data_IF_390872581408
#
_entry.id   IF_390872581408
#
_cell.length_a   1.000
_cell.length_b   1.000
_cell.length_c   1.000
_cell.angle_alpha   90.00
_cell.angle_beta   90.00
_cell.angle_gamma   90.00
#
_symmetry.space_group_name_H-M   'P 1'
#
loop_
_entity.id
_entity.type
_entity.pdbx_description
1 polymer ?
#
# COMPACT_ATOMS: atom_id res chain seq x y z
N UNK A 1 2.70 35.21 65.78
CA UNK A 1 2.47 34.46 64.82
C UNK A 1 1.51 35.75 63.93
N UNK A 2 2.09 36.06 62.67
CA UNK A 2 1.27 37.38 61.88
C UNK A 2 0.85 36.29 60.85
N UNK A 3 -0.53 36.30 59.90
CA UNK A 3 -0.63 35.61 58.78
C UNK A 3 -0.06 36.38 57.71
N UNK A 4 0.94 35.78 57.08
CA UNK A 4 1.35 36.09 55.67
C UNK A 4 -0.11 36.14 54.71
N UNK A 5 -0.61 37.75 53.91
CA UNK A 5 -1.01 38.03 53.11
C UNK A 5 -0.77 37.77 52.09
N UNK A 6 -1.54 36.84 51.14
CA UNK A 6 -1.26 36.18 49.83
C UNK A 6 -1.21 37.56 49.04
N UNK A 7 -0.50 38.10 48.18
CA UNK A 7 -0.53 39.58 47.39
C UNK A 7 -1.63 38.90 45.98
N UNK A 8 -2.38 39.78 46.46
CA UNK A 8 -3.23 39.11 44.86
C UNK A 8 -3.12 39.55 43.75
N UNK A 9 -1.86 40.52 43.60
CA UNK A 9 -1.45 40.85 42.47
C UNK A 9 -0.70 39.62 41.75
N UNK A 10 0.24 38.52 42.46
CA UNK A 10 0.69 37.39 42.38
C UNK A 10 -0.05 36.32 41.40
N UNK A 11 -1.33 36.49 41.83
CA UNK A 11 -2.04 35.39 41.02
C UNK A 11 -2.92 35.94 39.81
N UNK A 12 -2.91 36.90 39.33
CA UNK A 12 -3.51 37.82 38.53
C UNK A 12 -3.04 38.26 37.49
N UNK A 13 -1.29 37.88 37.27
CA UNK A 13 -0.08 37.63 36.58
C UNK A 13 0.02 36.18 35.97
N UNK A 14 -0.21 35.36 37.10
CA UNK A 14 -0.05 33.86 36.95
C UNK A 14 -0.85 33.31 36.17
N UNK A 15 -2.20 34.05 35.79
CA UNK A 15 -3.29 33.23 35.12
C UNK A 15 -3.20 34.25 33.33
N UNK A 16 -2.69 35.65 33.53
CA UNK A 16 -2.59 36.04 32.52
C UNK A 16 -1.98 35.67 30.93
N UNK A 17 -0.88 34.44 31.42
CA UNK A 17 -0.95 33.71 29.84
C UNK A 17 -2.17 32.49 29.69
N UNK A 18 -2.20 32.06 30.76
CA UNK A 18 -3.62 30.98 30.57
C UNK A 18 -5.05 31.58 29.84
N UNK A 19 -5.31 32.74 30.30
CA UNK A 19 -6.04 33.78 29.28
C UNK A 19 -5.73 33.97 28.11
N UNK A 20 -4.48 34.21 27.76
CA UNK A 20 -4.34 34.94 26.20
C UNK A 20 -3.88 33.56 25.26
N UNK A 21 -4.08 32.29 26.34
CA UNK A 21 -3.73 31.12 25.24
C UNK A 21 -5.70 30.77 24.68
N UNK A 22 -6.54 31.30 25.39
CA UNK A 22 -8.12 31.01 25.64
C UNK A 22 -8.71 32.00 24.53
N UNK A 23 -7.76 33.03 23.89
CA UNK A 23 -8.34 34.32 23.26
C UNK A 23 -8.10 34.04 22.27
N UNK A 24 -7.43 33.14 21.56
CA UNK A 24 -7.50 32.41 20.27
C UNK A 24 -7.76 31.08 20.17
N UNK A 25 -8.65 30.62 20.77
CA UNK A 25 -9.31 29.77 20.01
C UNK A 25 -10.21 30.00 18.68
N UNK A 26 -9.64 30.11 17.44
CA UNK A 26 -10.08 30.32 16.24
C UNK A 26 -11.27 29.25 16.20
N UNK A 27 -12.67 29.49 16.15
CA UNK A 27 -13.85 28.81 15.70
C UNK A 27 -12.75 27.66 15.14
N UNK A 28 -13.55 25.90 15.11
CA UNK A 28 -13.33 25.12 14.99
C UNK A 28 -13.58 24.92 12.90
N UNK A 29 -12.53 24.78 12.43
CA UNK A 29 -12.45 24.76 10.96
C UNK A 29 -13.35 23.52 10.63
N UNK A 30 -15.07 23.80 10.11
CA UNK A 30 -15.61 23.04 10.44
C UNK A 30 -16.29 22.56 8.87
N UNK A 31 -15.39 23.13 7.99
CA UNK A 31 -15.87 22.76 6.62
C UNK A 31 -14.20 22.16 5.53
N UNK A 32 -14.37 21.08 4.85
CA UNK A 32 -13.15 20.89 4.18
C UNK A 32 -12.96 21.44 3.22
N UNK A 33 -11.69 21.63 2.32
CA UNK A 33 -11.29 21.59 1.01
C UNK A 33 -11.05 20.98 -0.10
N UNK A 34 -12.11 20.51 -0.64
CA UNK A 34 -11.95 19.76 -1.77
C UNK A 34 -11.64 19.91 -2.79
N UNK A 35 -10.91 21.50 -3.42
CA UNK A 35 -10.25 21.98 -4.32
C UNK A 35 -8.79 20.69 -4.78
N UNK A 36 -9.31 20.10 -5.30
CA UNK A 36 -7.99 19.69 -5.96
C UNK A 36 -7.00 20.36 -6.71
N UNK A 37 -5.60 19.49 -6.45
CA UNK A 37 -4.53 19.61 -7.41
C UNK A 37 -4.79 19.10 -8.97
N UNK A 38 -4.18 19.62 -9.81
CA UNK A 38 -4.03 19.05 -11.14
C UNK A 38 -3.78 17.17 -10.99
N UNK A 39 -4.63 16.81 -11.88
CA UNK A 39 -4.04 14.88 -11.89
C UNK A 39 -2.36 15.30 -12.25
N UNK A 40 -1.72 14.56 -10.99
CA UNK A 40 -0.36 13.56 -11.04
C UNK A 40 -0.17 12.24 -10.67
N UNK A 41 1.37 12.19 -10.80
CA UNK A 41 1.57 11.01 -10.00
C UNK A 41 2.53 10.81 -8.63
N UNK A 42 2.26 9.90 -7.69
CA UNK A 42 2.69 9.72 -6.04
C UNK A 42 3.73 8.93 -6.96
N UNK A 43 4.53 8.82 -5.73
CA UNK A 43 5.56 7.57 -5.59
C UNK A 43 5.88 7.16 -4.27
N UNK A 44 5.49 5.46 -3.96
CA UNK A 44 5.61 5.08 -2.33
C UNK A 44 7.10 4.17 -2.78
N UNK A 45 8.07 3.78 -1.45
CA UNK A 45 8.77 2.94 -1.61
C UNK A 45 8.37 2.31 0.03
N UNK A 46 8.68 0.94 -0.47
CA UNK A 46 8.37 0.14 0.62
C UNK A 46 9.64 -0.96 0.45
N UNK A 47 10.67 -0.95 1.58
CA UNK A 47 11.58 -1.62 1.82
C UNK A 47 11.20 -3.31 2.38
N UNK A 48 11.91 -4.32 1.06
CA UNK A 48 11.38 -5.46 1.70
C UNK A 48 12.31 -6.30 2.78
N UNK A 49 11.53 -5.54 3.86
CA UNK A 49 12.43 -6.93 5.03
C UNK A 49 12.17 -8.03 5.17
N UNK A 50 10.89 -8.37 5.03
CA UNK A 50 10.78 -9.77 4.89
C UNK A 50 10.58 -10.35 3.38
N UNK A 51 11.23 -11.81 3.68
CA UNK A 51 10.95 -12.46 2.28
C UNK A 51 9.34 -12.49 1.89
N UNK A 52 8.67 -11.59 1.05
CA UNK A 52 7.14 -11.84 0.63
C UNK A 52 6.60 -10.49 0.32
N UNK A 53 7.10 -9.52 1.15
CA UNK A 53 6.48 -8.22 1.39
C UNK A 53 6.75 -7.18 0.08
N UNK A 54 6.34 -8.19 -1.65
CA UNK A 54 6.34 -7.17 -2.55
C UNK A 54 5.35 -7.03 -3.62
N UNK A 55 5.17 -6.30 -4.77
CA UNK A 55 3.77 -6.52 -5.07
C UNK A 55 2.93 -7.25 -5.29
N UNK A 56 3.03 -8.61 -5.21
CA UNK A 56 2.35 -9.68 -4.68
C UNK A 56 1.23 -9.67 -3.37
N UNK A 57 2.43 -9.48 -2.25
CA UNK A 57 1.38 -8.82 -1.26
C UNK A 57 0.75 -8.06 -0.60
N UNK A 58 0.73 -6.78 -1.30
CA UNK A 58 -0.40 -5.51 -1.23
C UNK A 58 -1.37 -6.09 -2.68
N UNK A 59 -0.74 -6.73 -3.56
CA UNK A 59 -2.03 -7.02 -4.23
C UNK A 59 -3.14 -8.06 -3.70
N UNK A 60 -2.50 -8.57 -2.82
CA UNK A 60 -3.61 -9.67 -2.36
C UNK A 60 -4.36 -9.23 -1.10
N UNK A 61 -3.47 -7.75 -0.36
CA UNK A 61 -4.17 -7.43 0.76
C UNK A 61 -5.41 -6.13 -0.03
N UNK A 62 -5.28 -5.81 -1.27
CA UNK A 62 -6.15 -4.82 -2.21
C UNK A 62 -5.72 -3.55 -1.94
N UNK A 63 -4.02 -3.36 -1.61
CA UNK A 63 -3.25 -2.23 -1.70
C UNK A 63 -2.52 -2.28 -0.41
N UNK A 64 -2.20 -0.84 0.20
CA UNK A 64 -1.31 -0.82 0.98
C UNK A 64 -2.05 0.19 2.35
N UNK A 65 -2.06 -0.63 3.51
CA UNK A 65 -2.20 0.08 4.83
C UNK A 65 -1.55 0.64 5.49
N UNK A 66 -1.96 1.62 6.56
CA UNK A 66 -1.30 2.12 7.73
C UNK A 66 -1.06 1.13 8.34
N UNK A 67 0.15 1.40 9.48
CA UNK A 67 0.48 0.17 10.19
C UNK A 67 0.11 0.04 11.48
N UNK A 68 -1.09 1.12 11.95
CA UNK A 68 -2.25 0.93 13.10
C UNK A 68 -3.33 0.45 13.10
N UNK A 69 -3.66 0.17 12.01
CA UNK A 69 -4.94 -0.09 11.47
C UNK A 69 -5.70 -0.68 12.65
N UNK A 70 -5.39 -1.93 13.08
CA UNK A 70 -5.80 -2.51 13.90
C UNK A 70 -6.04 -1.75 15.70
N UNK A 71 -5.16 -1.06 15.62
CA UNK A 71 -5.60 -0.32 17.28
C UNK A 71 -6.67 0.35 17.25
N UNK A 72 -7.00 -0.04 18.80
CA UNK A 72 -8.49 0.58 19.56
C UNK A 72 -7.86 2.22 19.35
N UNK A 73 -6.93 2.73 19.44
CA UNK A 73 -6.21 4.11 19.24
C UNK A 73 -6.60 4.78 18.75
N UNK A 74 -7.08 6.51 19.07
CA UNK A 74 -7.25 7.38 17.90
C UNK A 74 -6.21 8.41 17.62
N UNK A 75 -5.16 8.33 18.63
CA UNK A 75 -4.23 9.10 18.32
C UNK A 75 -3.06 8.60 17.02
N UNK A 76 -2.73 7.71 15.97
CA UNK A 76 -2.85 6.85 15.03
C UNK A 76 -3.09 7.92 14.31
N UNK A 77 -4.54 8.29 13.65
CA UNK A 77 -5.37 8.90 13.03
C UNK A 77 -5.82 10.02 12.81
N UNK A 78 -5.09 11.09 14.11
CA UNK A 78 -4.42 12.67 13.85
C UNK A 78 -3.65 12.96 12.52
N UNK A 79 -4.79 13.72 11.92
CA UNK A 79 -3.62 14.24 10.95
C UNK A 79 -2.34 15.13 11.19
N UNK A 80 -2.42 15.78 12.25
CA UNK A 80 -1.13 16.63 12.90
C UNK A 80 -0.17 15.05 12.78
N UNK A 81 -0.29 14.02 12.93
CA UNK A 81 0.81 13.10 13.45
C UNK A 81 1.01 12.43 11.82
N UNK A 82 0.84 13.01 10.91
CA UNK A 82 0.50 12.12 9.15
C UNK A 82 2.26 12.85 9.02
N UNK A 83 2.94 11.64 8.41
CA UNK A 83 4.25 12.25 8.48
C UNK A 83 5.28 12.36 9.66
N UNK A 84 4.87 11.43 10.68
CA UNK A 84 5.97 11.17 11.85
C UNK A 84 6.59 9.85 11.79
N UNK A 85 7.51 9.62 12.38
CA UNK A 85 8.55 8.22 12.09
C UNK A 85 7.83 7.49 12.84
N UNK A 86 6.50 7.32 13.51
CA UNK A 86 5.43 6.12 14.68
C UNK A 86 4.59 5.57 13.64
N UNK A 87 4.09 4.68 13.93
CA UNK A 87 3.24 3.75 13.27
C UNK A 87 2.38 5.44 13.13
N UNK A 88 1.69 4.68 11.82
CA UNK A 88 0.13 5.88 11.54
C UNK A 88 -0.62 5.10 11.11
N UNK A 89 -2.05 5.38 10.87
CA UNK A 89 -2.92 4.91 10.22
C UNK A 89 -2.88 5.49 8.82
N UNK A 90 -2.01 6.56 8.62
CA UNK A 90 -1.52 7.20 7.05
C UNK A 90 -0.49 6.42 6.40
N UNK A 91 -1.25 6.65 5.23
CA UNK A 91 -0.10 5.89 4.22
C UNK A 91 0.75 6.88 3.18
N UNK A 92 2.12 7.54 3.73
CA UNK A 92 2.75 8.14 3.17
C UNK A 92 3.39 8.48 1.63
N UNK A 93 3.07 9.00 0.77
CA UNK A 93 3.98 9.03 -0.56
C UNK A 93 4.32 10.26 -1.27
N UNK A 94 5.47 10.52 -2.21
CA UNK A 94 5.84 11.25 -2.20
C UNK A 94 5.77 11.93 -3.56
N UNK A 95 5.60 13.05 -4.09
CA UNK A 95 5.72 13.78 -5.54
C UNK A 95 6.93 14.00 -6.01
N UNK A 96 8.11 13.57 -5.52
CA UNK A 96 9.39 13.61 -6.16
C UNK A 96 10.08 12.68 -6.25
N UNK A 97 10.03 11.55 -7.14
CA UNK A 97 10.93 10.34 -6.99
C UNK A 97 12.11 10.35 -6.80
N UNK A 98 12.89 11.61 -7.67
CA UNK A 98 14.01 10.73 -8.19
C UNK A 98 15.04 12.14 -7.14
N UNK A 99 13.99 13.23 -5.67
CA UNK A 99 14.43 13.60 -4.90
C UNK A 99 14.48 12.59 -3.67
N UNK A 100 13.62 11.73 -3.65
CA UNK A 100 13.42 10.66 -2.58
C UNK A 100 14.39 9.61 -2.79
N UNK A 101 14.91 9.33 -3.93
CA UNK A 101 15.73 8.35 -4.33
C UNK A 101 17.41 8.68 -3.97
N UNK A 102 17.84 10.15 -4.08
CA UNK A 102 18.58 10.70 -3.93
C UNK A 102 18.83 10.95 -2.36
N UNK A 103 17.98 10.97 -1.68
CA UNK A 103 18.14 11.12 -0.15
C UNK A 103 18.49 9.84 0.52
N UNK A 104 17.79 9.00 0.23
CA UNK A 104 17.74 7.43 0.01
C UNK A 104 19.42 7.12 0.15
N UNK A 105 20.34 7.46 -0.85
CA UNK A 105 21.36 7.30 -1.74
C UNK A 105 22.24 7.94 -0.63
N UNK A 106 21.66 9.32 -0.64
CA UNK A 106 22.88 10.50 0.96
C UNK A 106 22.86 9.57 1.66
N UNK A 107 22.30 8.67 2.41
CA UNK A 107 21.50 8.08 3.46
C UNK A 107 22.10 6.79 3.65
N UNK A 108 22.37 6.27 2.60
CA UNK A 108 23.19 4.67 2.56
C UNK A 108 23.94 4.31 3.38
N UNK A 109 25.16 5.48 3.07
CA UNK A 109 26.39 4.75 3.79
C UNK A 109 26.59 4.78 5.45
N UNK A 110 24.77 5.39 6.04
CA UNK A 110 24.75 5.72 7.79
C UNK A 110 23.35 4.47 8.13
N UNK A 111 22.36 4.20 7.24
CA UNK A 111 21.58 2.86 7.49
C UNK A 111 21.98 1.73 6.82
N UNK A 112 21.72 0.70 7.21
CA UNK A 112 21.39 -0.58 6.85
C UNK A 112 20.44 -0.82 6.01
N UNK A 113 20.47 -0.10 4.66
CA UNK A 113 19.95 0.12 3.44
C UNK A 113 19.10 -1.89 3.28
N UNK A 114 18.36 -1.97 3.28
CA UNK A 114 17.35 -3.11 3.15
C UNK A 114 18.07 -3.25 1.73
N UNK A 115 18.46 -4.49 1.00
CA UNK A 115 19.09 -4.66 0.21
C UNK A 115 17.59 -4.95 -1.24
N UNK A 116 16.43 -4.65 -0.63
CA UNK A 116 15.58 -4.00 -1.73
C UNK A 116 14.49 -2.87 -1.15
N UNK A 117 14.78 -2.30 -2.59
CA UNK A 117 13.16 -1.44 -2.10
C UNK A 117 12.36 -1.32 -3.46
N UNK A 118 11.29 -1.78 -3.08
CA UNK A 118 10.00 -1.62 -4.18
C UNK A 118 9.88 -0.11 -4.25
N UNK A 119 9.98 0.41 -5.61
CA UNK A 119 9.10 1.47 -5.62
C UNK A 119 7.44 1.46 -6.56
N UNK A 120 6.65 2.15 -6.24
CA UNK A 120 5.72 2.06 -6.97
C UNK A 120 4.83 3.48 -7.28
N UNK A 121 4.23 3.97 -8.63
CA UNK A 121 3.72 4.11 -8.99
C UNK A 121 2.50 4.50 -8.89
N UNK A 122 2.02 5.78 -8.46
CA UNK A 122 0.30 5.68 -7.94
C UNK A 122 -0.13 7.15 -8.56
N UNK A 123 -1.75 6.49 -9.17
CA UNK A 123 -2.19 7.60 -9.56
C UNK A 123 -2.65 8.96 -8.33
N UNK A 124 -2.75 9.83 -8.19
CA UNK A 124 -2.97 10.79 -7.26
C UNK A 124 -4.56 11.13 -7.02
N UNK A 125 -5.10 10.79 -6.17
CA UNK A 125 -6.49 10.88 -6.00
C UNK A 125 -7.24 12.01 -4.45
N UNK A 126 -7.94 12.57 -4.71
CA UNK A 126 -8.68 13.08 -3.49
C UNK A 126 -8.71 12.73 -2.03
N UNK A 127 -8.57 11.50 -1.03
CA UNK A 127 -8.13 11.38 -0.53
C UNK A 127 -6.95 11.33 0.27
N UNK A 128 -5.78 11.70 -0.96
CA UNK A 128 -4.81 12.18 -0.46
C UNK A 128 -4.80 13.46 -0.12
N UNK A 129 -4.10 13.74 0.79
CA UNK A 129 -3.36 15.22 1.75
C UNK A 129 -2.31 15.64 1.45
N UNK A 130 -1.89 16.72 0.79
CA UNK A 130 -0.58 17.55 1.38
C UNK A 130 -0.57 17.54 2.55
N UNK A 131 0.95 16.89 3.46
CA UNK A 131 1.12 17.09 4.71
C UNK A 131 1.45 18.38 4.71
N UNK A 132 1.43 18.90 6.32
CA UNK A 132 1.66 20.31 6.74
C UNK A 132 3.35 20.50 6.48
N UNK A 133 3.79 21.87 6.92
CA UNK A 133 5.07 22.26 6.19
C UNK A 133 6.32 20.58 5.82
N UNK A 134 5.68 20.25 4.79
CA UNK A 134 6.45 19.54 3.97
C UNK A 134 5.76 18.98 2.30
N UNK A 135 6.87 18.96 1.59
CA UNK A 135 6.53 18.57 0.19
C UNK A 135 5.47 16.92 0.07
N UNK A 136 5.40 16.27 1.00
CA UNK A 136 4.94 15.03 0.74
C UNK A 136 3.75 14.78 1.01
N UNK A 137 2.86 13.66 0.51
CA UNK A 137 1.38 13.94 0.84
C UNK A 137 0.91 12.38 1.77
N UNK A 138 0.02 12.10 1.84
CA UNK A 138 -0.24 11.21 3.00
C UNK A 138 -1.99 10.53 2.48
N UNK A 139 -2.21 9.12 2.53
CA UNK A 139 -3.63 8.85 2.45
C UNK A 139 -3.97 8.52 3.86
N UNK A 140 -5.32 8.66 4.18
CA UNK A 140 -6.04 8.08 5.28
C UNK A 140 -5.97 6.66 4.79
N UNK A 141 -5.85 5.98 5.74
CA UNK A 141 -5.83 4.41 5.93
C UNK A 141 -4.91 3.47 4.77
N UNK A 142 -5.49 3.89 4.01
CA UNK A 142 -4.92 3.23 2.73
C UNK A 142 -4.73 3.74 1.13
N UNK A 143 -4.14 3.18 0.35
CA UNK A 143 -3.82 3.56 -1.14
C UNK A 143 -4.28 2.24 -1.40
N UNK A 144 -5.30 1.72 -2.38
CA UNK A 144 -5.87 0.73 -3.23
C UNK A 144 -5.08 0.35 -4.36
N UNK A 145 -5.13 -0.98 -4.30
CA UNK A 145 -4.03 -1.41 -5.67
C UNK A 145 -4.94 -1.05 -6.99
N UNK A 146 -6.12 -0.97 -7.43
CA UNK A 146 -6.96 -0.25 -8.37
C UNK A 146 -6.15 1.44 -8.71
N UNK A 147 -5.48 2.04 -7.99
CA UNK A 147 -4.60 3.15 -7.74
C UNK A 147 -3.17 3.10 -8.38
N UNK A 148 -2.64 1.85 -7.91
CA UNK A 148 -1.37 1.38 -8.59
C UNK A 148 -0.86 1.11 -10.42
N UNK A 149 -0.39 2.29 -10.92
CA UNK A 149 -0.25 2.37 -11.83
C UNK A 149 0.93 1.32 -12.73
N UNK A 150 2.07 1.30 -11.93
CA UNK A 150 3.06 0.42 -12.08
C UNK A 150 4.08 0.04 -11.28
N UNK A 151 4.88 -0.63 -10.94
CA UNK A 151 5.91 -0.89 -9.64
C UNK A 151 7.17 -1.43 -10.59
N UNK A 152 8.44 -1.23 -9.78
CA UNK A 152 10.06 -1.47 -10.01
C UNK A 152 10.51 -2.00 -8.68
N UNK A 153 11.58 -2.38 -9.21
CA UNK A 153 12.42 -3.25 -8.13
C UNK A 153 13.80 -2.36 -8.01
N UNK A 154 13.82 -1.46 -7.01
CA UNK A 154 15.03 -0.51 -7.02
C UNK A 154 16.44 -1.57 -5.96
N UNK A 155 17.47 -2.10 -7.00
CA UNK A 155 18.06 -2.90 -6.01
C UNK A 155 19.70 -2.30 -5.97
N UNK A 156 20.86 -2.91 -5.08
CA UNK A 156 21.87 -2.19 -4.69
C UNK A 156 23.10 -1.77 -5.58
N UNK A 157 22.16 -2.22 -6.78
CA UNK A 157 23.60 -1.34 -7.80
C UNK A 157 23.29 -0.14 -8.21
N UNK A 158 23.13 0.40 -7.48
CA UNK A 158 22.58 2.09 -6.84
C UNK A 158 23.15 3.21 -7.66
N UNK A 159 24.12 3.18 -8.39
CA UNK A 159 25.25 3.96 -8.93
C UNK A 159 24.76 4.46 -9.98
N UNK A 160 23.59 3.90 -10.92
CA UNK A 160 23.66 4.71 -12.17
C UNK A 160 21.59 4.11 -12.46
N UNK A 161 21.21 3.51 -11.33
CA UNK A 161 19.90 3.54 -11.56
C UNK A 161 19.11 4.45 -11.74
N UNK A 162 18.82 5.82 -12.06
CA UNK A 162 17.54 6.63 -12.44
C UNK A 162 18.03 6.88 -13.95
N UNK A 163 18.30 6.34 -14.76
CA UNK A 163 18.48 6.51 -16.09
C UNK A 163 17.60 4.73 -16.88
N UNK A 164 17.39 3.31 -15.65
CA UNK A 164 16.66 2.50 -16.33
C UNK A 164 15.99 1.79 -15.47
N UNK A 165 15.25 2.72 -14.90
CA UNK A 165 13.62 1.87 -13.92
C UNK A 165 12.83 1.03 -15.04
N UNK A 166 12.89 -0.05 -14.64
CA UNK A 166 11.99 -1.27 -15.79
C UNK A 166 10.73 -1.19 -15.28
N UNK A 167 9.87 -0.26 -15.13
CA UNK A 167 8.61 -0.61 -15.02
C UNK A 167 7.72 -1.65 -15.61
N UNK A 168 7.09 -2.18 -13.93
CA UNK A 168 6.15 -3.36 -14.48
C UNK A 168 4.83 -2.49 -14.17
N UNK A 169 4.08 -2.69 -15.45
CA UNK A 169 2.30 -2.30 -15.43
C UNK A 169 1.69 -2.93 -14.97
N UNK A 170 0.98 -2.66 -13.94
CA UNK A 170 -0.55 -3.28 -12.87
C UNK A 170 -1.37 -3.37 -13.76
N UNK A 171 -1.69 -4.61 -14.05
CA UNK A 171 -2.91 -5.05 -15.21
C UNK A 171 -3.90 -4.77 -14.79
N UNK A 172 -4.04 -4.58 -13.28
CA UNK A 172 -5.24 -4.18 -12.15
C UNK A 172 -5.47 -2.72 -11.99
N UNK A 173 -4.50 -1.93 -12.10
CA UNK A 173 -4.75 -0.39 -12.39
C UNK A 173 -5.89 0.08 -12.75
N UNK A 174 -7.19 1.13 -12.63
CA UNK A 174 -8.29 1.74 -12.90
C UNK A 174 -7.79 2.82 -13.74
N UNK A 175 -8.21 3.47 -14.80
CA UNK A 175 -7.40 4.71 -15.39
C UNK A 175 -8.27 5.94 -14.80
N UNK A 176 -9.35 5.11 -14.56
CA UNK A 176 -10.33 6.79 -14.08
C UNK A 176 -9.80 7.67 -12.66
N UNK A 177 -8.71 7.20 -12.29
CA UNK A 177 -7.99 7.58 -10.95
C UNK A 177 -7.43 8.86 -11.61
N UNK A 178 -6.74 8.79 -13.23
CA UNK A 178 -6.46 10.04 -13.46
C UNK A 178 -7.42 10.92 -14.27
N UNK A 179 -8.33 11.16 -13.91
CA UNK A 179 -9.10 12.63 -13.39
C UNK A 179 -9.13 13.00 -12.08
N UNK A 180 -8.22 12.47 -11.15
CA UNK A 180 -8.08 12.89 -10.06
C UNK A 180 -6.72 13.80 -9.68
N UNK A 181 -6.53 14.43 -8.52
CA UNK A 181 -5.85 14.94 -8.06
C UNK A 181 -5.99 15.06 -6.35
N UNK A 182 -4.38 15.67 -6.09
CA UNK A 182 -4.13 15.67 -4.47
C UNK A 182 -4.80 16.73 -4.26
N UNK A 183 -5.60 16.81 -2.53
CA UNK A 183 -6.20 17.56 -1.71
C UNK A 183 -5.12 18.63 -1.05
N UNK A 184 -5.32 19.88 -0.62
CA UNK A 184 -4.67 20.80 0.06
C UNK A 184 -4.92 20.11 1.17
N UNK A 185 -3.55 20.39 2.22
CA UNK A 185 -4.02 20.44 3.82
C UNK A 185 -5.36 20.73 3.87
N UNK A 186 -5.52 19.26 5.07
CA UNK A 186 -6.25 20.01 5.55
C UNK A 186 -6.75 19.44 7.11
N UNK A 187 -7.14 21.39 7.44
CA UNK A 187 -6.27 21.25 9.42
C UNK A 187 -7.83 21.20 9.98
N UNK A 188 -8.83 20.94 9.28
CA UNK A 188 -10.27 20.49 9.98
C UNK A 188 -9.87 18.94 10.75
N UNK A 189 -9.04 18.04 9.60
CA UNK A 189 -8.75 16.84 10.31
C UNK A 189 -7.81 17.02 11.75
N UNK A 190 -7.69 18.21 12.30
CA UNK A 190 -6.52 18.23 13.75
C UNK A 190 -7.72 18.50 14.61
N UNK A 191 -7.45 17.92 15.23
CA UNK A 191 -7.52 18.16 16.95
C UNK A 191 -9.01 19.38 17.15
N UNK A 192 -9.94 18.77 17.45
CA UNK A 192 -11.23 19.69 17.21
C UNK A 192 -12.24 18.60 18.54
N UNK A 193 -12.04 17.96 19.44
CA UNK A 193 -12.22 17.16 20.50
C UNK A 193 -13.80 16.11 19.83
N UNK A 194 -13.72 15.73 18.19
CA UNK A 194 -13.88 15.09 18.12
C UNK A 194 -13.03 13.72 17.64
N UNK A 195 -13.55 12.38 17.96
CA UNK A 195 -12.24 11.58 17.83
C UNK A 195 -11.67 11.18 16.02
N UNK A 196 -10.84 11.72 15.99
CA UNK A 196 -9.88 11.73 14.31
C UNK A 196 -10.59 11.10 13.76
N UNK A 197 -10.57 9.30 13.75
CA UNK A 197 -11.51 8.64 12.61
C UNK A 197 -12.47 8.68 12.45
N UNK A 198 -13.56 9.59 13.66
CA UNK A 198 -14.73 9.64 12.93
C UNK A 198 -14.81 10.79 11.98
N UNK A 199 -13.73 11.89 12.31
CA UNK A 199 -13.76 13.17 11.64
C UNK A 199 -12.97 12.82 10.45
N UNK A 200 -12.42 11.83 10.33
CA UNK A 200 -11.91 10.86 8.66
C UNK A 200 -12.81 10.34 8.17
N UNK A 201 -14.31 9.61 8.60
CA UNK A 201 -15.51 9.33 8.28
C UNK A 201 -16.32 10.24 7.22
N UNK A 202 -16.49 11.42 8.33
CA UNK A 202 -17.07 12.62 7.59
C UNK A 202 -16.58 12.68 6.61
N UNK A 203 -15.28 13.31 6.46
CA UNK A 203 -14.54 13.90 5.44
C UNK A 203 -14.54 12.54 4.38
N UNK A 204 -14.44 11.42 4.37
CA UNK A 204 -14.76 10.40 3.12
C UNK A 204 -15.73 10.81 2.80
N UNK A 205 -17.27 10.96 3.70
CA UNK A 205 -18.38 11.20 3.19
C UNK A 205 -18.73 12.43 1.99
N UNK A 206 -18.72 13.72 2.88
CA UNK A 206 -18.52 14.91 2.09
C UNK A 206 -17.92 14.56 0.75
N UNK A 207 -16.43 14.19 1.28
CA UNK A 207 -15.82 14.07 -0.01
C UNK A 207 -16.29 13.55 -1.46
N UNK A 208 -17.56 12.34 -0.92
CA UNK A 208 -17.88 11.67 -2.17
C UNK A 208 -19.44 12.22 -1.90
N UNK A 209 -20.04 13.08 -1.05
CA UNK A 209 -21.12 13.18 -1.24
C UNK A 209 -21.36 14.63 -1.82
N UNK A 210 -22.66 15.23 -1.91
CA UNK A 210 -23.31 16.26 -2.48
C UNK A 210 -22.84 17.76 -2.44
N UNK A 211 -22.14 17.54 -1.06
CA UNK A 211 -21.18 18.51 0.01
C UNK A 211 -19.73 18.89 -1.07
N UNK A 212 -19.31 17.83 -1.69
CA UNK A 212 -18.37 18.03 -2.42
C UNK A 212 -18.43 18.85 -4.10
N UNK A 213 -19.17 20.08 -4.07
CA UNK A 213 -19.54 21.03 -5.31
C UNK A 213 -18.29 21.22 -6.36
N UNK A 214 -17.02 20.35 -5.97
CA UNK A 214 -15.96 20.62 -6.94
C UNK A 214 -16.04 19.14 -7.92
N UNK A 215 -16.76 18.52 -7.49
CA UNK A 215 -16.51 17.19 -8.65
C UNK A 215 -18.68 17.80 -9.04
N UNK A 216 -18.41 17.15 -10.03
CA UNK A 216 -20.15 16.54 -10.69
C UNK A 216 -20.40 15.63 -10.22
N UNK A 217 -21.71 15.10 -10.16
CA UNK A 217 -22.63 13.39 -9.83
C UNK A 217 -21.73 12.73 -9.94
N UNK A 218 -21.54 12.21 -11.52
CA UNK A 218 -20.97 11.59 -12.22
C UNK A 218 -19.51 11.18 -11.54
N UNK A 219 -18.31 12.19 -11.55
CA UNK A 219 -17.14 12.21 -10.95
C UNK A 219 -17.18 11.70 -9.30
N UNK A 220 -18.58 12.19 -8.59
CA UNK A 220 -18.80 11.99 -7.15
C UNK A 220 -19.02 10.01 -7.03
N UNK A 221 -19.90 9.44 -7.94
CA UNK A 221 -20.25 8.68 -8.18
C UNK A 221 -19.11 7.55 -8.58
N UNK A 222 -18.56 8.19 -9.79
CA UNK A 222 -17.21 7.24 -9.87
C UNK A 222 -16.08 7.22 -8.50
N UNK A 223 -15.65 8.17 -8.48
CA UNK A 223 -15.15 8.49 -6.95
C UNK A 223 -15.60 7.42 -5.85
N UNK A 224 -16.85 7.19 -5.41
CA UNK A 224 -17.24 6.19 -4.61
C UNK A 224 -17.26 4.57 -5.09
N UNK A 225 -17.05 4.44 -6.50
CA UNK A 225 -16.69 2.98 -6.72
C UNK A 225 -14.96 2.91 -6.45
N UNK A 226 -14.30 3.83 -7.22
CA UNK A 226 -12.92 3.71 -6.60
C UNK A 226 -12.86 3.73 -5.59
N UNK A 227 -12.54 4.30 -4.45
CA UNK A 227 -12.71 4.02 -2.99
C UNK A 227 -13.77 2.94 -2.54
N UNK A 228 -14.30 2.28 -2.95
CA UNK A 228 -15.61 1.38 -2.58
C UNK A 228 -16.14 2.06 -1.53
N UNK A 229 -16.17 3.60 -1.28
CA UNK A 229 -16.78 4.53 -0.13
C UNK A 229 -18.12 4.73 -0.49
N UNK A 230 -19.17 4.56 0.28
CA UNK A 230 -20.37 4.71 -0.07
C UNK A 230 -21.07 4.96 1.22
N UNK A 231 -21.28 6.54 1.68
CA UNK A 231 -21.56 6.88 3.22
C UNK A 231 -22.87 6.56 3.41
N UNK A 232 -23.87 6.49 2.22
CA UNK A 232 -25.19 7.16 2.41
C UNK A 232 -25.57 4.99 2.16
N UNK A 233 -25.36 4.32 1.17
CA UNK A 233 -25.72 3.11 2.03
C UNK A 233 -24.78 2.16 2.67
N UNK A 234 -23.94 2.80 3.55
CA UNK A 234 -23.46 2.37 4.31
C UNK A 234 -23.14 2.53 5.38
N UNK A 235 -23.82 3.50 6.36
CA UNK A 235 -23.72 4.59 7.31
C UNK A 235 -22.74 4.42 8.05
N UNK A 236 -22.65 2.61 8.16
CA UNK A 236 -21.83 2.36 9.57
C UNK A 236 -20.23 1.87 8.80
N UNK A 237 -19.78 2.22 7.88
CA UNK A 237 -18.58 2.03 7.46
C UNK A 237 -17.47 2.61 7.95
N UNK A 238 -16.75 2.04 8.41
CA UNK A 238 -15.32 2.58 8.97
C UNK A 238 -14.21 1.83 8.16
N UNK A 239 -12.89 2.13 8.83
CA UNK A 239 -11.57 2.00 8.12
C UNK A 239 -11.34 0.36 8.68
N UNK A 240 -10.52 -0.68 7.88
CA UNK A 240 -9.48 0.15 6.86
C UNK A 240 -10.85 0.13 5.80
N UNK A 241 -9.94 1.47 4.85
CA UNK A 241 -11.03 1.86 3.54
C UNK A 241 -10.83 0.23 2.47
N UNK A 242 -9.71 -0.72 2.39
CA UNK A 242 -9.47 -1.82 2.03
C UNK A 242 -10.85 -2.96 2.31
N UNK A 243 -11.51 -3.42 1.40
CA UNK A 243 -12.19 -4.94 1.48
C UNK A 243 -10.93 -5.90 1.18
N UNK A 244 -11.26 -6.93 2.04
CA UNK A 244 -10.37 -8.08 2.45
C UNK A 244 -10.64 -8.62 1.10
N UNK A 245 -10.07 -8.93 0.21
CA UNK A 245 -10.03 -9.65 -1.22
C UNK A 245 -10.15 -10.74 -1.08
N UNK A 246 -10.88 -11.89 -1.71
CA UNK A 246 -10.50 -14.15 -1.52
C UNK A 246 -10.04 -13.60 -2.60
N UNK A 247 -8.45 -14.02 -2.70
CA UNK A 247 -7.78 -14.44 -3.64
C UNK A 247 -7.96 -15.74 -4.25
N UNK A 248 -7.92 -15.86 -5.46
CA UNK A 248 -8.25 -17.25 -5.90
C UNK A 248 -6.59 -18.07 -5.71
N UNK A 249 -7.63 -19.41 -5.84
CA UNK A 249 -6.50 -20.09 -5.37
C UNK A 249 -4.89 -20.23 -6.12
N UNK A 250 -5.39 -19.97 -7.66
CA UNK A 250 -4.10 -19.75 -8.65
C UNK A 250 -3.58 -18.80 -8.03
N UNK A 251 -4.01 -17.21 -7.62
CA UNK A 251 -2.92 -16.26 -7.04
C UNK A 251 -2.16 -16.67 -5.73
N UNK A 252 -2.99 -17.12 -5.43
CA UNK A 252 -2.04 -17.60 -3.45
C UNK A 252 -0.96 -19.05 -3.90
N UNK A 253 -1.47 -19.61 -5.11
CA UNK A 253 -0.36 -20.74 -5.29
C UNK A 253 0.77 -20.04 -5.95
N UNK A 254 0.59 -18.97 -6.49
CA UNK A 254 1.97 -18.38 -7.57
C UNK A 254 2.94 -17.68 -6.58
N UNK A 255 2.31 -16.99 -5.53
CA UNK A 255 2.87 -16.36 -4.43
C UNK A 255 3.74 -16.96 -3.55
N UNK A 256 3.61 -18.78 -2.92
CA UNK A 256 4.30 -19.27 -2.30
C UNK A 256 5.23 -20.12 -2.99
N UNK A 257 5.66 -19.60 -4.44
CA UNK A 257 6.73 -20.21 -4.59
C UNK A 257 8.11 -19.39 -5.10
N UNK A 258 9.05 -19.27 -4.11
CA UNK A 258 10.55 -18.85 -4.47
C UNK A 258 10.72 -18.78 -5.53
N UNK A 259 10.30 -17.76 -6.81
CA UNK A 259 10.58 -17.58 -8.05
C UNK A 259 12.41 -17.29 -7.96
N UNK A 260 12.63 -17.29 -7.27
CA UNK A 260 14.22 -16.55 -7.40
C UNK A 260 15.18 -17.64 -7.81
N UNK A 261 14.71 -18.98 -7.04
CA UNK A 261 15.06 -20.22 -7.41
C UNK A 261 15.20 -20.86 -8.27
N UNK A 262 14.34 -19.98 -8.94
CA UNK A 262 14.11 -20.71 -10.60
C UNK A 262 15.08 -20.75 -11.90
N UNK A 263 16.15 -21.33 -11.92
CA UNK A 263 16.85 -21.34 -13.03
C UNK A 263 15.92 -21.08 -14.21
N UNK A 264 16.74 -20.05 -15.61
CA UNK A 264 16.23 -20.26 -16.83
C UNK A 264 15.11 -19.25 -16.72
N UNK A 265 14.40 -19.07 -15.47
CA UNK A 265 13.57 -17.59 -15.39
C UNK A 265 14.31 -16.15 -16.00
N UNK A 266 13.93 -15.19 -16.94
CA UNK A 266 14.56 -13.90 -16.63
C UNK A 266 14.08 -13.36 -15.26
N UNK A 267 14.70 -12.16 -14.75
CA UNK A 267 14.25 -11.35 -13.73
C UNK A 267 12.80 -10.67 -14.00
N UNK A 268 12.31 -9.88 -14.73
CA UNK A 268 11.10 -9.61 -15.31
C UNK A 268 9.93 -10.47 -14.94
N UNK A 269 10.13 -11.66 -15.93
CA UNK A 269 9.09 -12.98 -15.38
C UNK A 269 9.00 -13.62 -13.82
N UNK A 270 10.25 -13.51 -13.55
CA UNK A 270 10.49 -13.58 -12.12
C UNK A 270 9.44 -12.72 -11.22
N UNK A 271 9.83 -11.73 -11.12
CA UNK A 271 9.54 -10.74 -10.71
C UNK A 271 7.58 -10.27 -10.80
N UNK A 272 6.93 -10.36 -11.97
CA UNK A 272 5.61 -10.76 -12.48
C UNK A 272 5.24 -12.02 -11.72
N UNK A 273 6.06 -13.41 -11.49
CA UNK A 273 5.31 -14.37 -10.82
C UNK A 273 5.13 -14.32 -9.47
N UNK A 274 6.29 -13.81 -8.92
CA UNK A 274 6.40 -13.40 -7.37
C UNK A 274 5.07 -12.35 -7.07
N UNK A 275 4.63 -11.26 -8.18
CA UNK A 275 3.96 -10.78 -7.47
C UNK A 275 2.15 -11.21 -8.00
N UNK A 276 2.14 -12.55 -8.14
CA UNK A 276 1.05 -13.27 -8.62
C UNK A 276 0.29 -12.32 -10.01
N UNK A 277 1.06 -12.02 -10.89
CA UNK A 277 0.44 -11.18 -12.25
C UNK A 277 1.15 -11.92 -13.76
N UNK A 278 1.38 -13.41 -13.04
CA UNK A 278 1.63 -13.63 -14.09
C UNK A 278 1.03 -14.23 -15.41
N UNK A 279 0.36 -13.46 -16.35
CA UNK A 279 -0.39 -13.53 -17.70
C UNK A 279 0.38 -15.15 -17.88
N UNK A 280 -0.72 -15.79 -19.58
CA UNK A 280 -0.36 -16.79 -19.82
C UNK A 280 1.39 -16.91 -20.43
N UNK A 281 1.92 -15.80 -21.16
CA UNK A 281 3.52 -16.53 -21.11
C UNK A 281 4.53 -16.44 -20.55
N UNK A 282 4.89 -15.91 -18.94
CA UNK A 282 5.42 -15.92 -18.05
C UNK A 282 5.07 -17.09 -17.16
N UNK A 283 3.71 -17.87 -17.39
CA UNK A 283 2.98 -18.84 -16.53
C UNK A 283 3.78 -20.34 -17.46
N UNK A 284 3.84 -20.07 -18.86
CA UNK A 284 4.66 -21.27 -19.78
C UNK A 284 5.88 -21.38 -19.54
N UNK A 285 6.48 -20.41 -19.70
CA UNK A 285 8.30 -20.07 -19.37
C UNK A 285 8.54 -20.86 -18.10
N UNK A 286 7.94 -20.20 -16.81
CA UNK A 286 7.82 -21.03 -15.84
C UNK A 286 7.80 -22.26 -15.70
N UNK A 287 6.53 -23.07 -16.43
CA UNK A 287 6.62 -24.37 -16.73
C UNK A 287 7.71 -24.69 -17.30
N UNK A 288 8.14 -24.44 -18.48
CA UNK A 288 9.34 -24.79 -18.96
C UNK A 288 10.62 -24.83 -17.95
N UNK A 289 10.79 -23.99 -17.51
CA UNK A 289 11.58 -23.68 -16.48
C UNK A 289 11.68 -24.92 -15.33
N UNK A 290 10.78 -24.65 -14.51
CA UNK A 290 10.59 -25.19 -13.63
C UNK A 290 10.30 -27.41 -13.74
N UNK A 291 10.13 -27.51 -15.15
CA UNK A 291 10.32 -28.94 -15.84
C UNK A 291 11.78 -29.52 -15.97
N UNK A 292 12.51 -28.58 -16.36
CA UNK A 292 13.89 -28.44 -16.86
C UNK A 292 14.66 -28.68 -15.71
N UNK A 293 14.64 -28.06 -14.55
CA UNK A 293 14.99 -28.40 -13.40
C UNK A 293 14.93 -30.36 -12.88
N UNK A 294 14.33 -31.08 -13.83
CA UNK A 294 13.87 -32.50 -13.42
C UNK A 294 14.87 -33.09 -14.19
N UNK A 295 15.93 -33.22 -14.97
CA UNK A 295 17.10 -33.81 -15.69
C UNK A 295 17.75 -33.33 -17.17
N UNK A 296 18.22 -34.22 -17.51
CA UNK A 296 18.87 -33.60 -18.24
C UNK A 296 17.95 -33.30 -19.74
N UNK A 297 19.09 -31.95 -20.48
CA UNK A 297 17.57 -31.08 -20.80
C UNK A 297 16.38 -32.14 -22.12
N UNK A 298 15.61 -31.90 -21.80
CA UNK A 298 14.60 -32.48 -22.93
C UNK A 298 14.98 -31.77 -24.36
N UNK A 299 15.14 -32.82 -25.27
CA UNK A 299 15.08 -32.24 -26.71
C UNK A 299 14.27 -31.30 -27.37
N UNK A 300 14.55 -29.93 -28.04
CA UNK A 300 14.04 -28.97 -28.12
C UNK A 300 12.33 -29.12 -28.73
N UNK A 301 11.61 -28.77 -27.69
CA UNK A 301 10.09 -28.56 -28.10
C UNK A 301 9.87 -28.46 -29.58
N UNK A 302 8.95 -29.32 -30.60
CA UNK A 302 8.86 -29.13 -32.14
C UNK A 302 7.86 -27.69 -31.65
N UNK A 303 8.38 -27.28 -32.67
CA UNK A 303 7.47 -25.93 -33.06
C UNK A 303 6.15 -25.97 -33.09
N UNK A 304 5.03 -26.12 -31.60
CA UNK A 304 3.92 -26.14 -31.72
C UNK A 304 3.31 -24.54 -32.25
N UNK A 305 2.80 -24.47 -32.92
CA UNK A 305 1.74 -23.28 -33.45
C UNK A 305 1.04 -23.44 -32.02
N UNK A 306 1.12 -22.42 -31.21
CA UNK A 306 0.44 -21.91 -30.32
C UNK A 306 -1.09 -21.49 -30.87
N UNK A 307 -2.17 -22.61 -31.24
CA UNK A 307 -3.23 -21.98 -30.98
C UNK A 307 -3.93 -21.67 -29.57
N UNK A 308 -4.82 -20.84 -29.65
CA UNK A 308 -5.13 -19.95 -28.43
C UNK A 308 -5.60 -20.93 -27.61
N UNK A 309 -4.51 -21.49 -26.69
CA UNK A 309 -4.99 -22.14 -25.68
C UNK A 309 -5.18 -21.10 -24.45
N UNK A 310 -6.28 -21.18 -23.53
CA UNK A 310 -6.95 -20.60 -22.42
C UNK A 310 -5.90 -20.06 -21.87
N UNK A 311 -5.29 -18.35 -21.16
CA UNK A 311 -4.87 -18.62 -20.29
C UNK A 311 -4.45 -18.97 -19.40
N UNK A 312 -5.55 -19.07 -18.65
CA UNK A 312 -6.30 -19.73 -17.44
C UNK A 312 -5.59 -21.22 -17.43
N UNK A 313 -5.92 -21.89 -18.47
CA UNK A 313 -5.03 -23.53 -18.50
C UNK A 313 -3.87 -23.69 -17.88
N UNK A 314 -2.78 -22.45 -18.50
CA UNK A 314 -1.17 -22.79 -18.56
C UNK A 314 -1.32 -22.88 -16.81
N UNK A 315 -1.55 -21.47 -16.13
CA UNK A 315 -1.20 -21.17 -14.59
C UNK A 315 -1.74 -22.15 -14.00
N UNK A 316 -3.08 -22.85 -14.28
CA UNK A 316 -3.58 -23.65 -13.60
C UNK A 316 -2.59 -25.42 -13.93
N UNK A 317 -1.56 -25.77 -14.75
CA UNK A 317 -0.63 -26.54 -15.00
C UNK A 317 0.23 -25.92 -14.03
N UNK A 318 0.54 -25.30 -14.46
CA UNK A 318 1.84 -24.46 -13.73
C UNK A 318 1.58 -24.79 -12.12
N UNK A 319 0.51 -24.18 -10.98
CA UNK A 319 0.30 -24.59 -9.78
C UNK A 319 0.10 -25.88 -9.49
N UNK A 320 -0.26 -27.07 -10.64
CA UNK A 320 -0.58 -28.31 -9.88
C UNK A 320 0.80 -28.62 -10.48
N UNK A 321 1.97 -28.63 -11.04
CA UNK A 321 3.37 -29.01 -11.06
C UNK A 321 4.09 -28.60 -9.85
N UNK A 322 3.83 -27.41 -9.21
CA UNK A 322 4.58 -26.88 -8.40
C UNK A 322 3.97 -27.07 -6.88
N UNK A 323 2.79 -27.38 -7.12
CA UNK A 323 1.97 -28.19 -5.73
C UNK A 323 2.69 -29.49 -5.63
N UNK A 324 2.82 -29.99 -6.82
CA UNK A 324 3.39 -31.95 -6.50
C UNK A 324 4.50 -31.57 -5.99
N UNK A 325 5.80 -31.02 -6.47
CA UNK A 325 6.67 -30.51 -6.30
C UNK A 325 7.31 -30.14 -4.51
N UNK A 326 6.48 -28.87 -4.95
CA UNK A 326 7.25 -28.34 -3.24
C UNK A 326 6.64 -28.48 -2.08
N UNK A 327 5.25 -29.54 -2.55
CA UNK A 327 4.88 -30.48 -0.95
C UNK A 327 5.38 -31.25 -0.71
N UNK A 328 6.57 -32.32 -1.72
CA UNK A 328 7.15 -33.51 -1.66
C UNK A 328 8.59 -33.18 -1.09
N UNK A 329 9.33 -31.92 -1.28
CA UNK A 329 10.21 -31.28 -0.52
C UNK A 329 10.06 -30.47 0.76
N UNK A 330 8.52 -29.99 0.97
CA UNK A 330 8.42 -29.91 2.35
C UNK A 330 7.99 -31.06 3.13
N UNK A 331 8.01 -32.14 2.99
CA UNK A 331 7.78 -33.65 3.20
C UNK A 331 9.09 -33.94 4.09
N UNK A 332 10.60 -33.65 3.82
CA UNK A 332 11.90 -34.05 3.80
C UNK A 332 12.28 -33.00 4.55
N UNK A 333 11.60 -31.92 4.56
CA UNK A 333 12.50 -31.09 5.89
C UNK A 333 11.19 -31.15 6.97
N UNK A 334 10.65 -31.74 7.36
CA UNK A 334 9.43 -31.50 8.24
C UNK A 334 9.85 -32.28 9.06
N UNK A 335 11.14 -32.65 9.26
CA UNK A 335 11.60 -33.30 10.61
C UNK A 335 12.27 -32.39 10.96
N UNK A 336 12.75 -31.05 11.29
CA UNK A 336 13.04 -30.24 11.63
C UNK A 336 12.07 -28.75 12.01
N UNK A 337 11.07 -28.16 11.30
CA UNK A 337 10.38 -26.98 11.42
C UNK A 337 9.08 -27.14 12.27
N UNK A 338 8.46 -27.91 13.15
CA UNK A 338 7.72 -27.83 14.31
C UNK A 338 7.83 -27.16 15.21
N UNK A 339 8.31 -26.47 15.39
CA UNK A 339 8.70 -25.25 16.27
C UNK A 339 8.11 -23.98 16.21
N UNK A 340 7.47 -23.59 14.74
CA UNK A 340 6.75 -22.44 13.99
C UNK A 340 5.20 -21.84 14.02
N UNK A 341 4.53 -21.77 14.65
CA UNK A 341 3.01 -21.63 15.12
C UNK A 341 2.21 -20.67 13.65
N UNK A 342 2.63 -20.27 12.96
CA UNK A 342 2.42 -19.70 12.02
C UNK A 342 2.29 -20.17 10.63
N UNK A 343 3.13 -21.96 10.82
CA UNK A 343 2.48 -23.03 9.17
C UNK A 343 1.79 -23.79 9.30
N UNK A 344 1.04 -23.85 10.47
CA UNK A 344 0.09 -24.74 10.90
C UNK A 344 -1.21 -24.82 10.16
N UNK A 345 -1.36 -23.22 9.59
CA UNK A 345 -2.86 -23.71 8.45
C UNK A 345 -2.69 -23.89 7.17
N UNK A 346 -2.10 -24.31 6.35
CA UNK A 346 -2.09 -25.02 5.49
C UNK A 346 -2.05 -25.69 5.49
N UNK A 347 -2.43 -27.06 6.87
CA UNK A 347 -2.21 -28.77 6.81
C UNK A 347 -4.09 -28.96 6.70
N UNK A 348 -4.89 -28.04 6.04
CA UNK A 348 -5.96 -28.21 6.58
C UNK A 348 -6.97 -28.76 5.40
N UNK A 349 -6.74 -27.96 4.20
CA UNK A 349 -7.20 -27.97 3.17
C UNK A 349 -7.37 -28.30 1.84
N UNK A 350 -6.26 -29.78 2.08
CA UNK A 350 -6.07 -30.49 0.79
C UNK A 350 -6.98 -31.53 0.91
N UNK A 351 -7.66 -31.75 1.90
CA UNK A 351 -9.11 -33.08 2.44
C UNK A 351 -10.29 -32.38 2.18
N UNK A 352 -11.04 -32.15 1.05
CA UNK A 352 -11.96 -32.26 0.53
C UNK A 352 -12.17 -32.30 -0.46
#
# INVERSE_FOLDING_TARGET
>A
MRPRWCNPLVLVMAMLPLLLEIVHARPPLTSFNFRMRRPSLTYMFRAEFDAGEGPGYYFFQGGFTGSTETTIWNAPWDYADAGLNYPTAWVEVYNDMQGRIDRIRRNAYRLEIPPRIWIYRIAASPHMLELPDTSNVAAPSAILWSQVQAFTLFDENIANASDYVNWIENPRYDPRWEAYGVLPEQPALSGDGVAPREMLRRFLGELTGPENTFLDADQRQTLRVLLNWNAEAEPGRTFPLIRRRVASLQELTLHFIDWWRVPGLQHQQQLLLAAGFASMAPCMDAIVAVKNMQGPPPPPPPLIRVGKRDGEASCKELVKITGEKFASAKRNDSSELLANPQVSFCAVVVSE
#
